data_IF_930690543350
#
_entry.id   IF_930690543350
#
_cell.length_a   1.000
_cell.length_b   1.000
_cell.length_c   1.000
_cell.angle_alpha   90.00
_cell.angle_beta   90.00
_cell.angle_gamma   90.00
#
_symmetry.space_group_name_H-M   'P 1'
#
loop_
_entity.id
_entity.type
_entity.pdbx_description
1 polymer ?
#
# COMPACT_ATOMS: atom_id res chain seq x y z
N UNK A 1 52.99 7.17 -7.73
CA UNK A 1 51.99 7.28 -9.26
C UNK A 1 52.70 5.97 -10.42
N UNK A 2 52.04 5.56 -11.41
CA UNK A 2 50.89 5.68 -11.53
C UNK A 2 49.79 4.83 -11.45
N UNK A 3 48.17 4.18 -11.77
CA UNK A 3 47.39 5.45 -12.25
C UNK A 3 46.02 5.41 -11.70
N UNK A 4 45.39 6.00 -11.54
CA UNK A 4 43.68 5.85 -11.16
C UNK A 4 43.11 4.82 -12.10
N UNK A 5 42.50 4.18 -11.63
CA UNK A 5 41.56 3.69 -12.72
C UNK A 5 40.14 3.47 -11.95
N UNK A 6 39.52 4.77 -12.29
CA UNK A 6 37.84 5.21 -11.83
C UNK A 6 37.14 4.47 -12.86
N UNK A 7 36.91 3.55 -12.70
CA UNK A 7 36.38 2.56 -13.45
C UNK A 7 34.39 3.09 -13.02
N UNK A 8 33.98 4.13 -13.36
CA UNK A 8 32.57 4.90 -13.12
C UNK A 8 32.09 3.73 -13.63
N UNK A 9 31.67 2.65 -13.37
CA UNK A 9 30.47 2.24 -13.51
C UNK A 9 29.32 3.25 -13.75
N UNK A 10 28.87 3.09 -14.88
CA UNK A 10 27.52 3.84 -15.03
C UNK A 10 26.26 2.99 -14.57
N UNK A 11 26.24 3.05 -13.24
CA UNK A 11 25.11 2.23 -13.02
C UNK A 11 23.52 2.67 -13.56
N UNK A 12 23.31 1.61 -14.71
CA UNK A 12 21.84 2.16 -15.42
C UNK A 12 21.09 1.92 -14.75
N UNK A 13 20.59 3.27 -13.53
CA UNK A 13 19.57 3.17 -13.07
C UNK A 13 18.23 2.69 -13.63
N UNK A 14 17.43 1.32 -13.11
CA UNK A 14 16.06 1.00 -13.83
C UNK A 14 15.20 2.50 -13.27
N UNK A 15 14.58 2.60 -14.49
CA UNK A 15 13.68 3.55 -14.30
C UNK A 15 12.62 3.02 -13.16
N UNK A 16 11.86 4.27 -12.51
CA UNK A 16 10.99 4.07 -11.65
C UNK A 16 9.32 4.34 -12.14
N UNK A 17 8.76 3.91 -11.07
CA UNK A 17 7.27 4.15 -11.32
C UNK A 17 6.94 5.26 -11.09
N UNK A 18 6.48 6.10 -12.42
CA UNK A 18 6.22 7.50 -12.20
C UNK A 18 7.00 8.78 -12.96
N UNK A 19 8.15 8.24 -13.12
CA UNK A 19 8.99 8.82 -13.99
C UNK A 19 8.91 8.94 -15.33
N UNK A 20 9.07 10.66 -15.55
CA UNK A 20 8.67 10.62 -17.24
C UNK A 20 10.26 11.40 -17.78
N UNK A 21 10.26 11.32 -18.83
CA UNK A 21 11.30 11.02 -19.78
C UNK A 21 11.07 11.65 -21.62
N UNK A 22 11.64 12.36 -22.01
CA UNK A 22 10.93 12.63 -23.67
C UNK A 22 11.88 11.28 -23.86
N UNK A 23 11.43 10.98 -25.50
CA UNK A 23 11.28 10.04 -26.32
C UNK A 23 12.81 9.39 -26.50
N UNK A 24 13.77 10.59 -27.46
CA UNK A 24 15.07 10.82 -27.56
C UNK A 24 15.80 10.04 -26.42
N UNK A 25 15.68 10.40 -24.96
CA UNK A 25 15.97 9.67 -23.52
C UNK A 25 16.04 8.26 -23.23
N UNK A 26 14.87 7.82 -24.12
CA UNK A 26 14.39 6.42 -24.17
C UNK A 26 14.65 5.34 -25.42
N UNK A 27 15.37 5.93 -25.82
CA UNK A 27 15.73 5.31 -27.61
C UNK A 27 14.76 5.06 -28.35
N UNK A 28 13.76 6.31 -28.33
CA UNK A 28 12.29 6.17 -29.51
C UNK A 28 12.96 6.41 -30.20
N UNK A 29 13.23 5.63 -31.75
CA UNK A 29 13.53 6.54 -32.72
C UNK A 29 12.36 7.01 -33.16
N UNK A 30 10.66 6.92 -33.26
CA UNK A 30 9.71 7.27 -33.57
C UNK A 30 9.22 8.51 -32.45
N UNK A 31 8.20 9.18 -32.65
CA UNK A 31 8.07 10.19 -31.34
C UNK A 31 8.92 10.97 -30.47
N UNK A 32 10.52 10.74 -30.92
CA UNK A 32 11.47 11.81 -30.29
C UNK A 32 11.52 12.91 -29.55
N UNK A 33 9.88 13.41 -29.83
CA UNK A 33 9.76 14.98 -29.14
C UNK A 33 8.34 14.41 -28.28
N UNK A 34 7.99 13.62 -28.05
CA UNK A 34 7.36 13.44 -27.19
C UNK A 34 7.63 12.72 -25.77
N UNK A 35 7.24 12.85 -24.81
CA UNK A 35 7.39 12.54 -23.05
C UNK A 35 6.38 11.11 -23.13
N UNK A 36 7.37 10.61 -22.63
CA UNK A 36 6.50 9.46 -21.77
C UNK A 36 7.31 8.99 -20.15
N UNK A 37 6.11 8.44 -19.76
CA UNK A 37 6.13 7.76 -18.51
C UNK A 37 6.62 6.67 -18.02
N UNK A 38 7.08 6.16 -16.98
CA UNK A 38 7.88 4.57 -16.86
C UNK A 38 6.33 4.31 -15.58
N UNK A 39 5.45 3.28 -16.10
CA UNK A 39 4.32 3.09 -15.80
C UNK A 39 4.24 1.27 -15.54
N UNK A 40 3.63 0.71 -14.75
CA UNK A 40 3.14 -0.63 -14.21
C UNK A 40 1.82 -0.77 -15.33
N UNK A 41 1.36 -2.07 -15.59
CA UNK A 41 0.21 -2.04 -15.85
C UNK A 41 -0.99 -2.23 -14.51
N UNK A 42 -2.09 -1.63 -15.15
CA UNK A 42 -3.03 -1.75 -13.75
C UNK A 42 -3.45 -3.07 -13.32
N UNK A 43 -3.25 -4.33 -14.75
CA UNK A 43 -3.65 -5.38 -14.71
C UNK A 43 -2.33 -6.27 -14.30
N UNK A 44 -1.15 -6.63 -15.20
CA UNK A 44 0.00 -7.63 -14.88
C UNK A 44 0.79 -7.00 -14.18
N UNK A 45 1.04 -5.58 -13.42
CA UNK A 45 1.90 -5.20 -13.00
C UNK A 45 3.30 -4.52 -14.25
N UNK A 46 3.13 -5.21 -15.17
CA UNK A 46 4.14 -5.30 -15.79
C UNK A 46 4.61 -3.80 -16.72
N UNK A 47 5.69 -3.47 -16.08
CA UNK A 47 6.42 -2.13 -16.64
C UNK A 47 6.74 -1.57 -17.59
N UNK A 48 6.41 -0.16 -18.02
CA UNK A 48 6.77 -0.19 -20.17
C UNK A 48 6.87 1.47 -19.78
N UNK A 49 7.64 2.25 -20.50
CA UNK A 49 7.25 3.02 -21.09
C UNK A 49 6.35 3.68 -22.01
N UNK A 50 5.06 3.66 -21.54
CA UNK A 50 4.14 5.18 -22.00
C UNK A 50 3.99 6.43 -22.22
N UNK A 51 3.59 6.55 -23.21
CA UNK A 51 3.55 7.95 -23.65
C UNK A 51 2.25 8.89 -22.40
N UNK A 52 2.72 9.57 -22.60
CA UNK A 52 2.37 10.88 -21.26
C UNK A 52 1.73 11.94 -22.09
N UNK A 53 0.53 11.61 -21.65
CA UNK A 53 -0.48 12.71 -22.63
C UNK A 53 -1.49 13.16 -21.04
N UNK A 54 -2.21 14.65 -21.52
CA UNK A 54 -2.85 14.95 -20.65
C UNK A 54 -2.91 14.89 -19.00
N UNK A 55 -1.50 14.86 -18.63
CA UNK A 55 -1.02 14.44 -17.29
C UNK A 55 -0.90 13.05 -16.72
N UNK A 56 -1.18 12.12 -17.55
CA UNK A 56 -1.44 10.69 -17.40
C UNK A 56 -1.07 9.63 -18.30
N UNK A 57 -0.25 8.70 -18.33
CA UNK A 57 0.05 7.45 -18.94
C UNK A 57 -1.40 7.43 -20.34
N UNK A 58 -1.04 7.37 -21.33
CA UNK A 58 -1.98 6.96 -22.60
C UNK A 58 -2.94 5.44 -22.29
N UNK A 59 -2.06 4.85 -21.64
CA UNK A 59 -2.85 3.45 -21.79
C UNK A 59 -2.56 2.71 -19.73
N UNK A 60 -3.16 3.10 -19.22
CA UNK A 60 -3.08 2.17 -18.15
C UNK A 60 -2.66 0.63 -18.21
N UNK A 61 -3.57 -0.16 -19.18
CA UNK A 61 -2.94 -1.23 -19.74
C UNK A 61 -1.54 -1.54 -20.73
N UNK A 62 -1.46 -2.57 -20.77
CA UNK A 62 -0.54 -3.82 -21.62
C UNK A 62 -1.39 -3.65 -22.50
N UNK A 63 -0.90 -3.56 -23.85
CA UNK A 63 -1.41 -4.50 -25.32
C UNK A 63 -1.98 -6.21 -24.80
N UNK A 64 -1.34 -7.06 -24.34
CA UNK A 64 -1.82 -8.04 -24.17
C UNK A 64 -3.17 -7.97 -23.30
N UNK A 65 -2.83 -7.37 -21.86
CA UNK A 65 -4.42 -7.08 -20.73
C UNK A 65 -5.42 -6.23 -21.91
N UNK A 66 -4.83 -5.80 -22.68
CA UNK A 66 -5.63 -4.98 -23.28
C UNK A 66 -6.76 -5.49 -24.38
N UNK A 67 -6.13 -6.99 -25.46
CA UNK A 67 -6.74 -7.87 -25.56
C UNK A 67 -7.51 -8.95 -25.25
N UNK A 68 -7.06 -9.20 -24.13
CA UNK A 68 -8.12 -10.37 -23.51
C UNK A 68 -9.07 -10.09 -23.13
N UNK A 69 -9.88 -8.31 -23.25
CA UNK A 69 -10.98 -7.94 -22.21
C UNK A 69 -11.03 -8.74 -21.27
N UNK A 70 -11.56 -7.90 -20.35
CA UNK A 70 -11.89 -7.88 -18.71
C UNK A 70 -13.06 -9.75 -18.52
N UNK A 71 -12.78 -10.56 -18.91
CA UNK A 71 -13.36 -11.82 -18.87
C UNK A 71 -13.27 -12.36 -17.52
N UNK A 72 -12.57 -11.70 -17.01
CA UNK A 72 -12.42 -12.56 -15.27
C UNK A 72 -12.46 -11.15 -14.32
N UNK A 73 -12.89 -11.37 -13.18
CA UNK A 73 -13.45 -10.53 -12.20
C UNK A 73 -12.29 -9.80 -11.41
N UNK A 74 -11.08 -9.42 -12.28
CA UNK A 74 -9.61 -9.20 -11.75
C UNK A 74 -9.69 -7.67 -11.56
N UNK A 75 -9.93 -7.21 -10.59
CA UNK A 75 -10.05 -5.52 -9.64
C UNK A 75 -8.61 -5.28 -9.68
N UNK A 76 -7.51 -4.97 -10.65
CA UNK A 76 -5.93 -5.15 -10.68
C UNK A 76 -5.32 -6.13 -9.62
N UNK A 77 -5.41 -7.21 -9.82
CA UNK A 77 -5.64 -8.39 -9.03
C UNK A 77 -5.54 -8.63 -7.28
N UNK A 78 -6.79 -7.53 -6.72
CA UNK A 78 -7.26 -7.77 -5.61
C UNK A 78 -8.20 -8.42 -5.87
N UNK A 79 -8.92 -9.23 -4.16
CA UNK A 79 -9.56 -9.70 -4.38
C UNK A 79 -10.09 -10.26 -2.45
N UNK A 80 -11.04 -10.67 -2.41
CA UNK A 80 -11.71 -10.91 -0.99
C UNK A 80 -11.53 -12.44 -0.82
N UNK A 81 -11.21 -12.55 1.08
CA UNK A 81 -11.02 -13.98 1.09
C UNK A 81 -11.37 -13.90 2.70
N UNK A 82 -12.52 -14.95 3.47
CA UNK A 82 -12.56 -14.60 4.61
C UNK A 82 -12.92 -13.05 5.46
N UNK A 83 -13.25 -12.25 4.56
CA UNK A 83 -12.99 -10.78 5.24
C UNK A 83 -11.74 -10.15 5.09
N UNK A 84 -10.82 -11.00 4.68
CA UNK A 84 -9.25 -10.32 4.37
C UNK A 84 -9.59 -9.82 2.63
N UNK A 85 -8.59 -8.90 2.35
CA UNK A 85 -8.74 -8.47 0.88
C UNK A 85 -6.74 -8.93 0.80
N UNK A 86 -6.64 -9.82 -0.34
CA UNK A 86 -5.25 -9.99 -1.26
C UNK A 86 -5.11 -9.32 -2.32
N UNK A 87 -3.75 -9.33 -2.27
CA UNK A 87 -3.22 -8.48 -3.39
C UNK A 87 -2.63 -9.40 -3.78
N UNK A 88 -2.63 -10.11 -5.63
CA UNK A 88 -1.56 -10.57 -6.44
C UNK A 88 -0.15 -9.79 -6.41
N UNK A 89 0.41 -11.07 -6.16
CA UNK A 89 2.03 -10.82 -5.67
C UNK A 89 2.85 -11.81 -6.05
N UNK A 90 3.05 -12.45 -6.96
CA UNK A 90 3.57 -13.48 -7.90
C UNK A 90 5.26 -14.16 -6.98
N UNK A 91 6.09 -13.01 -7.05
CA UNK A 91 7.14 -13.33 -6.61
C UNK A 91 6.92 -12.90 -4.92
N UNK A 92 5.75 -13.35 -4.51
CA UNK A 92 6.10 -12.67 -2.83
C UNK A 92 6.48 -13.64 -2.11
N UNK A 93 7.64 -13.58 -0.78
CA UNK A 93 7.63 -15.25 -0.26
C UNK A 93 6.87 -15.53 0.48
N UNK A 94 5.78 -14.98 0.67
CA UNK A 94 4.41 -14.99 1.16
C UNK A 94 3.53 -15.68 0.46
N UNK A 95 3.64 -15.56 -0.92
CA UNK A 95 2.32 -15.64 -2.08
C UNK A 95 1.76 -16.91 -1.56
N UNK A 96 0.61 -17.29 -2.22
CA UNK A 96 0.22 -18.68 -2.17
C UNK A 96 0.22 -19.15 -3.02
N UNK A 97 -0.33 -20.61 -3.56
CA UNK A 97 -0.35 -21.50 -4.63
C UNK A 97 -1.29 -20.27 -5.81
N UNK A 98 -1.76 -19.84 -5.65
CA UNK A 98 -2.41 -18.77 -6.52
C UNK A 98 -1.64 -17.36 -6.89
N UNK A 99 -0.49 -16.89 -6.35
CA UNK A 99 0.11 -15.86 -6.37
C UNK A 99 -0.30 -14.74 -5.80
N UNK A 100 -0.83 -14.95 -4.75
CA UNK A 100 -1.47 -13.95 -3.51
C UNK A 100 -0.85 -14.00 -2.42
N UNK A 101 -1.02 -12.39 -1.76
CA UNK A 101 -0.02 -12.24 -0.33
C UNK A 101 -1.98 -11.44 0.47
N UNK A 102 -2.17 -11.87 1.37
CA UNK A 102 -2.65 -10.97 2.44
C UNK A 102 -2.21 -9.19 2.55
N UNK A 103 -3.25 -8.27 2.14
CA UNK A 103 -2.89 -6.63 2.08
C UNK A 103 -2.01 -6.13 3.60
N UNK A 104 -2.62 -6.69 4.32
CA UNK A 104 -1.94 -6.17 5.79
C UNK A 104 -0.93 -6.64 5.56
N UNK A 105 -0.05 -7.87 5.31
CA UNK A 105 1.23 -8.24 5.68
C UNK A 105 1.81 -6.90 4.71
N UNK A 106 1.16 -7.24 3.54
CA UNK A 106 2.46 -5.97 2.27
C UNK A 106 2.41 -4.80 2.65
N UNK A 107 1.16 -3.66 3.56
CA UNK A 107 0.86 -2.61 4.29
C UNK A 107 2.31 -2.68 5.44
N UNK A 108 2.09 -3.80 6.13
CA UNK A 108 2.94 -3.75 7.64
C UNK A 108 4.37 -3.91 7.14
N UNK A 109 4.57 -4.70 6.18
CA UNK A 109 6.44 -4.61 5.44
C UNK A 109 6.96 -3.59 4.98
N UNK A 110 5.74 -2.89 3.88
CA UNK A 110 6.38 -0.99 4.00
C UNK A 110 6.42 -0.73 4.29
N UNK A 111 5.46 -0.51 5.47
CA UNK A 111 6.21 0.47 7.02
C UNK A 111 7.22 0.54 7.30
N UNK A 112 7.20 -0.81 8.09
CA UNK A 112 8.66 -1.70 8.54
C UNK A 112 9.97 -1.67 7.70
N UNK A 113 9.78 -1.70 6.15
CA UNK A 113 11.06 -1.67 5.21
C UNK A 113 11.60 -2.94 5.69
N UNK A 114 10.54 -4.06 6.35
CA UNK A 114 11.00 -5.48 6.52
C UNK A 114 10.41 -6.77 6.27
N UNK A 115 10.76 -7.72 5.76
CA UNK A 115 10.30 -9.20 5.97
C UNK A 115 9.53 -9.42 7.72
N UNK A 116 8.13 -9.40 7.48
CA UNK A 116 7.29 -10.14 8.40
C UNK A 116 8.27 -11.69 8.99
N UNK A 117 9.07 -11.77 10.37
CA UNK A 117 9.21 -12.73 10.91
C UNK A 117 8.82 -14.26 10.51
N UNK A 118 9.17 -15.47 10.41
CA UNK A 118 8.67 -17.00 10.44
C UNK A 118 8.12 -16.47 11.65
N UNK A 119 6.99 -17.32 11.92
CA UNK A 119 5.89 -17.59 12.91
C UNK A 119 4.91 -16.46 13.40
N UNK A 120 5.82 -14.95 12.44
CA UNK A 120 4.43 -14.19 13.21
C UNK A 120 3.51 -14.21 12.04
N UNK A 121 2.24 -13.41 12.59
CA UNK A 121 1.19 -13.18 12.18
C UNK A 121 0.76 -11.63 12.12
N UNK A 122 -0.11 -10.50 11.51
CA UNK A 122 -0.54 -9.72 11.78
C UNK A 122 -2.08 -9.50 12.50
N UNK A 123 -2.42 -8.77 13.39
CA UNK A 123 -3.68 -8.74 14.01
C UNK A 123 -3.85 -6.83 13.66
N UNK A 124 -5.56 -7.19 13.30
CA UNK A 124 -6.04 -6.15 13.04
C UNK A 124 -6.52 -5.17 14.75
N UNK A 125 -6.00 -4.81 15.45
CA UNK A 125 -6.25 -3.88 16.89
C UNK A 125 -8.01 -3.46 16.61
N UNK A 126 -8.58 -3.15 16.32
CA UNK A 126 -9.99 -2.77 16.28
C UNK A 126 -10.80 -4.03 15.47
N UNK A 127 -10.35 -5.14 15.22
CA UNK A 127 -10.78 -6.69 14.17
C UNK A 127 -11.43 -6.49 13.61
N UNK A 128 -11.77 -4.89 12.83
CA UNK A 128 -11.57 -5.24 10.96
C UNK A 128 -10.71 -5.48 10.41
N UNK A 129 -11.39 -6.84 9.60
CA UNK A 129 -9.87 -7.63 9.04
C UNK A 129 -9.61 -7.16 7.19
N UNK A 130 -10.38 -5.72 6.92
CA UNK A 130 -10.25 -5.38 5.92
C UNK A 130 -9.47 -3.65 5.96
N UNK A 131 -9.64 -3.15 7.77
CA UNK A 131 -9.02 -1.71 7.71
C UNK A 131 -7.77 -1.97 7.85
N UNK A 132 -6.70 -1.89 6.49
CA UNK A 132 -5.45 -2.25 6.09
C UNK A 132 -4.65 -0.64 7.11
N UNK A 133 -4.71 -0.07 7.02
CA UNK A 133 -4.35 1.10 8.13
C UNK A 133 -3.34 1.09 8.91
N UNK A 134 -1.93 1.39 8.65
CA UNK A 134 -0.81 0.99 9.63
C UNK A 134 -0.82 1.07 10.88
N UNK A 135 -1.63 2.04 11.49
CA UNK A 135 -1.97 2.61 12.91
C UNK A 135 -2.73 1.00 13.67
N UNK A 136 -3.48 0.49 12.36
CA UNK A 136 -4.48 -0.50 12.93
C UNK A 136 -3.80 -2.23 12.86
N UNK A 137 -2.77 -2.03 12.26
CA UNK A 137 -1.83 -3.34 12.07
C UNK A 137 -0.71 -3.56 12.88
N UNK A 138 -0.22 -4.30 14.45
CA UNK A 138 0.22 -5.19 14.85
C UNK A 138 0.93 -6.40 14.77
N UNK A 139 1.96 -6.67 14.98
CA UNK A 139 2.86 -7.97 14.89
C UNK A 139 2.98 -8.59 15.81
N UNK A 140 2.31 -10.02 15.95
CA UNK A 140 2.45 -10.61 16.84
C UNK A 140 3.00 -12.44 16.38
N UNK A 141 3.81 -13.13 17.58
CA UNK A 141 4.11 -14.30 17.51
C UNK A 141 2.80 -15.38 17.17
N UNK A 142 2.72 -16.31 16.72
CA UNK A 142 1.79 -17.14 16.47
C UNK A 142 1.39 -17.54 17.77
N UNK A 143 0.36 -18.11 18.41
CA UNK A 143 0.34 -18.74 20.20
C UNK A 143 0.27 -17.04 21.00
N UNK A 144 0.70 -15.89 20.44
CA UNK A 144 0.52 -15.09 21.97
C UNK A 144 -1.35 -14.36 21.45
N UNK A 145 -1.86 -14.85 20.22
CA UNK A 145 -2.70 -14.35 19.80
C UNK A 145 -4.41 -14.72 21.04
N UNK A 146 -4.20 -15.52 22.00
CA UNK A 146 -5.44 -16.08 22.60
C UNK A 146 -6.01 -16.14 23.62
N UNK A 147 -5.39 -14.80 24.12
CA UNK A 147 -6.41 -14.15 24.87
C UNK A 147 -6.17 -12.38 24.97
N UNK A 148 -5.81 -11.65 24.07
CA UNK A 148 -5.84 -10.09 24.32
C UNK A 148 -7.13 -9.52 23.98
N UNK A 149 -8.09 -9.89 23.18
CA UNK A 149 -8.94 -9.62 23.10
C UNK A 149 -10.24 -9.32 23.23
N UNK A 150 -10.65 -9.69 24.95
CA UNK A 150 -11.45 -9.94 25.69
C UNK A 150 -10.92 -8.82 26.47
N UNK A 151 -9.43 -8.37 27.31
CA UNK A 151 -9.62 -7.02 28.11
C UNK A 151 -9.48 -5.72 26.99
N UNK A 152 -8.70 -5.74 26.12
CA UNK A 152 -8.70 -4.93 25.27
C UNK A 152 -10.12 -4.00 24.54
N UNK A 153 -11.05 -5.43 24.21
CA UNK A 153 -12.32 -4.27 23.65
C UNK A 153 -13.27 -3.72 25.08
N UNK A 154 -13.04 -4.39 26.25
CA UNK A 154 -13.56 -3.85 27.56
C UNK A 154 -12.97 -2.49 28.09
N UNK A 155 -11.83 -2.29 27.66
CA UNK A 155 -11.01 -1.15 28.44
C UNK A 155 -11.41 0.04 26.85
N UNK A 156 -11.16 -0.19 25.63
CA UNK A 156 -11.33 0.59 24.63
C UNK A 156 -13.14 1.33 24.46
N UNK A 157 -13.82 -0.18 24.62
CA UNK A 157 -15.53 0.43 25.19
C UNK A 157 -15.39 1.23 26.23
N UNK A 158 -14.79 1.32 27.36
CA UNK A 158 -14.78 1.88 28.57
C UNK A 158 -13.88 3.53 28.37
N UNK A 159 -12.93 3.39 27.82
CA UNK A 159 -12.51 4.73 27.53
C UNK A 159 -13.07 5.52 26.65
N UNK A 160 -13.95 4.94 25.38
CA UNK A 160 -14.87 5.74 24.40
C UNK A 160 -15.80 6.51 25.07
N UNK A 161 -16.63 5.89 25.89
CA UNK A 161 -17.91 6.23 27.24
C UNK A 161 -17.39 7.41 27.70
N UNK A 162 -15.78 6.86 28.34
CA UNK A 162 -15.14 8.06 29.16
C UNK A 162 -14.91 9.29 28.51
N UNK A 163 -14.49 8.98 27.17
CA UNK A 163 -14.21 10.55 26.09
C UNK A 163 -15.42 11.46 26.32
N UNK A 164 -16.28 10.13 25.79
CA UNK A 164 -17.63 11.26 25.71
C UNK A 164 -18.61 11.70 26.82
N UNK A 165 -18.71 11.58 28.10
CA UNK A 165 -18.58 12.05 29.00
C UNK A 165 -17.75 12.93 29.64
N UNK A 166 -16.36 12.80 29.30
CA UNK A 166 -15.53 14.08 29.30
C UNK A 166 -15.90 15.71 28.59
N UNK A 167 -16.41 15.54 27.01
CA UNK A 167 -16.25 16.25 25.99
C UNK A 167 -17.55 16.51 26.66
N UNK A 168 -18.76 16.34 26.68
CA UNK A 168 -20.07 16.62 27.07
C UNK A 168 -19.75 17.25 28.41
N UNK A 169 -19.23 17.29 29.82
CA UNK A 169 -18.72 17.48 30.64
C UNK A 169 -17.87 19.24 30.84
N UNK A 170 -16.64 18.79 29.75
CA UNK A 170 -16.21 20.18 28.93
C UNK A 170 -17.49 21.35 28.15
N UNK A 171 -18.30 21.06 27.26
CA UNK A 171 -19.12 21.50 26.98
C UNK A 171 -20.14 22.59 27.67
N UNK A 172 -20.49 21.36 28.69
CA UNK A 172 -21.29 22.06 29.89
C UNK A 172 -20.54 23.15 30.79
N UNK A 173 -19.43 23.23 31.20
CA UNK A 173 -18.45 24.01 31.62
C UNK A 173 -18.16 24.99 30.84
N UNK A 174 -18.11 25.26 29.78
CA UNK A 174 -18.01 26.20 28.87
C UNK A 174 -19.16 26.73 28.43
N UNK A 175 -20.13 26.40 29.04
CA UNK A 175 -21.53 27.11 28.40
C UNK A 175 -21.78 27.80 29.86
N UNK A 176 -21.18 27.29 30.96
CA UNK A 176 -21.36 28.10 32.10
C UNK A 176 -20.22 28.95 32.70
N UNK A 177 -19.06 29.34 32.23
CA UNK A 177 -18.26 30.55 31.81
C UNK A 177 -18.65 31.52 30.77
N UNK A 178 -19.28 31.01 29.79
CA UNK A 178 -20.22 31.90 28.87
C UNK A 178 -21.45 32.57 29.48
N UNK A 179 -21.99 31.97 30.48
CA UNK A 179 -23.20 32.39 31.41
C UNK A 179 -22.71 33.38 32.09
N UNK A 180 -21.67 32.94 32.92
CA UNK A 180 -20.99 34.15 33.66
C UNK A 180 -20.01 35.69 33.54
N UNK A 181 -19.59 35.75 31.87
CA UNK A 181 -19.35 36.60 31.17
C UNK A 181 -19.91 37.82 30.73
N UNK A 182 -21.55 37.62 30.62
CA UNK A 182 -22.52 38.49 30.15
C UNK A 182 -23.55 39.20 31.52
#
# INVERSE_FOLDING_TARGET
>A
MPKTFDTLINEVQSPQIGEIRRGDKIGRVSSVLSNFIWAACIDCGKERWVRYIRKAPEFQRCLACSKVGNKNNWQGGRTYFDGYIMIHTPNHYRANSRSYVFEHILVWERVHNRKLPTGWVIHHLNGIKDDNRPENLVALKRGEHTHLEKPFKERIRTLEMKVELLEKALDANQLIYKLEEN
#
